data_IF_175222608770
#
_entry.id   IF_175222608770
#
_cell.length_a   1.000
_cell.length_b   1.000
_cell.length_c   1.000
_cell.angle_alpha   90.00
_cell.angle_beta   90.00
_cell.angle_gamma   90.00
#
_symmetry.space_group_name_H-M   'P 1'
#
loop_
_entity.id
_entity.type
_entity.pdbx_description
1 polymer ?
#
# COMPACT_ATOMS: atom_id res chain seq x y z
N UNK A 1 -2.60 7.98 -22.85
CA UNK A 1 -3.10 7.70 -22.27
C UNK A 1 -2.43 7.61 -21.07
N UNK A 2 -1.36 7.42 -20.98
CA UNK A 2 -0.62 7.06 -20.22
C UNK A 2 -0.88 7.30 -19.11
N UNK A 3 -0.45 6.87 -18.72
CA UNK A 3 -0.68 7.02 -16.94
C UNK A 3 -0.21 6.37 -16.20
N UNK A 4 0.66 5.76 -16.60
CA UNK A 4 1.32 4.67 -15.79
C UNK A 4 1.43 5.08 -14.35
N UNK A 5 2.21 6.05 -13.82
CA UNK A 5 2.81 6.91 -13.28
C UNK A 5 1.66 7.37 -12.27
N UNK A 6 0.60 7.95 -13.10
CA UNK A 6 -0.32 8.46 -12.48
C UNK A 6 -1.48 7.69 -11.60
N UNK A 7 -1.34 6.58 -12.27
CA UNK A 7 -2.53 5.75 -12.15
C UNK A 7 -1.70 4.81 -10.82
N UNK A 8 -0.46 4.83 -10.43
CA UNK A 8 0.06 4.11 -9.53
C UNK A 8 -0.40 4.94 -8.53
N UNK A 9 -0.13 6.25 -8.04
CA UNK A 9 -0.13 7.78 -7.47
C UNK A 9 -1.85 7.25 -6.97
N UNK A 10 -2.45 7.44 -7.88
CA UNK A 10 -4.13 7.20 -7.88
C UNK A 10 -4.62 6.10 -7.15
N UNK A 11 -3.87 5.15 -7.33
CA UNK A 11 -4.42 3.73 -6.88
C UNK A 11 -3.58 3.73 -4.69
N UNK A 12 -2.37 4.44 -4.87
CA UNK A 12 -1.85 4.73 -3.75
C UNK A 12 -2.77 5.32 -2.99
N UNK A 13 -3.58 6.44 -3.59
CA UNK A 13 -4.35 7.65 -2.64
C UNK A 13 -5.76 6.92 -2.37
N UNK A 14 -5.97 6.03 -3.08
CA UNK A 14 -7.51 5.48 -2.51
C UNK A 14 -7.26 4.15 -0.90
N UNK A 15 -6.14 4.35 -1.06
CA UNK A 15 -5.94 3.32 0.27
C UNK A 15 -6.34 4.07 1.57
N UNK A 16 -7.60 3.05 2.30
CA UNK A 16 -7.63 3.83 3.40
C UNK A 16 -7.69 2.76 4.32
N UNK A 17 -7.30 3.49 5.66
CA UNK A 17 -7.04 2.43 7.18
C UNK A 17 -8.16 1.11 6.99
N UNK A 18 -7.74 0.11 7.57
CA UNK A 18 -8.48 -0.95 7.20
C UNK A 18 -8.67 -1.62 6.40
N UNK A 19 -7.90 -1.23 4.89
CA UNK A 19 -7.46 -1.95 3.56
C UNK A 19 -6.61 -3.02 3.76
N UNK A 20 -6.48 -3.82 3.09
CA UNK A 20 -5.60 -5.01 3.04
C UNK A 20 -4.39 -4.61 1.56
N UNK A 21 -3.50 -5.02 1.80
CA UNK A 21 -3.03 -4.41 1.07
C UNK A 21 -1.26 -5.76 1.11
N UNK A 22 -0.73 -5.88 0.10
CA UNK A 22 1.05 -6.35 -0.15
C UNK A 22 1.67 -5.73 -0.98
N UNK A 23 3.06 -5.68 -0.23
CA UNK A 23 4.02 -5.22 -0.94
C UNK A 23 4.23 -5.68 -2.06
N UNK A 24 4.48 -5.10 -2.76
CA UNK A 24 5.02 -5.56 -4.36
C UNK A 24 6.59 -6.36 -4.41
N UNK A 25 7.30 -6.23 -3.77
CA UNK A 25 8.41 -6.61 -4.11
C UNK A 25 9.13 -7.23 -2.51
N UNK A 26 8.07 -7.11 -1.49
CA UNK A 26 8.31 -8.06 -0.26
C UNK A 26 7.23 -8.54 0.12
N UNK A 27 7.17 -9.78 -0.57
CA UNK A 27 6.40 -10.48 -0.49
C UNK A 27 6.05 -11.59 1.18
N UNK A 28 7.66 -11.49 1.57
CA UNK A 28 7.76 -12.33 2.53
C UNK A 28 7.28 -11.55 3.48
N UNK A 29 6.62 -10.45 3.67
CA UNK A 29 6.30 -9.63 4.69
C UNK A 29 4.77 -9.86 5.17
N UNK A 30 3.85 -10.09 3.93
CA UNK A 30 2.76 -11.23 4.18
C UNK A 30 2.09 -9.68 3.91
N UNK A 31 0.87 -9.89 4.68
CA UNK A 31 -0.56 -9.39 4.00
C UNK A 31 -0.70 -8.05 5.02
N UNK A 32 -0.35 -6.84 4.70
CA UNK A 32 -0.48 -5.88 5.59
C UNK A 32 -2.14 -4.83 5.53
N UNK A 33 -2.10 -4.27 6.75
CA UNK A 33 -3.29 -3.27 7.17
C UNK A 33 -3.11 -2.10 7.23
N UNK A 34 -3.47 -1.28 5.73
CA UNK A 34 -3.66 0.29 6.01
C UNK A 34 -3.61 0.60 7.60
N UNK A 35 -3.06 1.40 8.32
CA UNK A 35 -2.97 1.99 9.15
C UNK A 35 -3.58 3.65 8.88
N UNK A 36 -2.95 4.24 8.34
CA UNK A 36 -2.85 5.74 8.06
C UNK A 36 -2.42 6.06 6.28
N UNK A 37 -2.83 6.61 5.61
CA UNK A 37 -2.59 7.12 4.85
C UNK A 37 -2.73 9.09 4.36
N UNK A 38 -1.61 9.50 4.87
CA UNK A 38 -1.56 11.06 4.53
C UNK A 38 -0.24 11.29 4.11
N UNK A 39 -0.84 12.27 3.02
CA UNK A 39 -0.25 12.39 1.82
C UNK A 39 0.64 11.35 1.27
N UNK A 40 1.47 11.17 1.00
CA UNK A 40 2.30 10.38 0.24
C UNK A 40 3.07 9.12 1.42
N UNK A 41 2.71 8.95 2.69
CA UNK A 41 3.09 8.61 3.36
C UNK A 41 1.89 7.56 3.85
N UNK A 42 2.18 6.06 3.95
CA UNK A 42 1.03 5.29 4.23
C UNK A 42 1.69 4.22 5.17
N UNK A 43 1.22 3.98 6.23
CA UNK A 43 1.08 3.37 7.32
C UNK A 43 0.81 2.24 6.88
N UNK A 44 1.71 0.76 6.93
CA UNK A 44 0.86 -0.32 7.15
C UNK A 44 1.38 -1.90 8.11
N UNK A 45 0.76 -1.98 8.97
CA UNK A 45 1.03 -3.15 9.39
C UNK A 45 1.10 -4.36 8.62
N UNK A 46 2.29 -5.03 9.01
CA UNK A 46 2.35 -6.38 7.77
C UNK A 46 2.92 -7.54 8.58
N UNK A 47 1.96 -9.35 8.64
CA UNK A 47 2.02 -9.89 9.78
C UNK A 47 3.17 -10.00 9.67
N UNK A 48 4.46 -10.30 9.19
CA UNK A 48 5.34 -10.88 9.27
C UNK A 48 6.73 -9.70 9.04
N UNK A 49 6.15 -8.36 8.98
CA UNK A 49 6.95 -7.18 9.29
C UNK A 49 6.55 -6.25 10.49
N UNK A 50 5.38 -6.27 10.85
CA UNK A 50 4.92 -4.99 11.42
C UNK A 50 4.92 -3.98 10.92
N UNK A 51 4.84 -2.55 11.85
CA UNK A 51 4.22 -1.50 11.08
C UNK A 51 5.24 -0.86 10.55
N UNK A 52 5.06 -0.51 9.26
CA UNK A 52 6.28 0.16 8.15
C UNK A 52 5.40 1.49 7.32
N UNK A 53 6.11 2.38 7.38
CA UNK A 53 6.00 3.58 6.89
C UNK A 53 5.95 3.15 5.00
N UNK A 54 5.37 3.61 4.63
CA UNK A 54 5.69 3.33 2.99
C UNK A 54 5.51 4.41 2.19
N UNK A 55 6.77 5.08 1.28
CA UNK A 55 6.34 6.01 0.56
C UNK A 55 5.84 5.57 -0.84
N UNK A 56 4.71 6.26 -1.04
CA UNK A 56 3.65 6.20 -1.93
C UNK A 56 3.87 6.52 -3.33
N UNK A 57 4.98 7.33 -3.12
CA UNK A 57 5.38 8.04 -4.42
C UNK A 57 6.12 6.70 -5.11
N UNK A 58 7.19 5.86 -4.55
CA UNK A 58 7.87 5.13 -4.88
C UNK A 58 7.48 3.91 -4.78
N UNK A 59 6.11 3.20 -4.64
CA UNK A 59 5.75 1.73 -3.99
C UNK A 59 4.68 1.97 -4.27
N UNK A 60 4.06 1.18 -5.05
CA UNK A 60 2.84 0.78 -4.96
C UNK A 60 1.74 -0.31 -4.70
N UNK A 61 1.28 -0.22 -3.82
CA UNK A 61 1.04 -1.04 -3.10
C UNK A 61 0.12 -1.97 -3.56
N UNK A 62 0.34 -3.20 -3.37
CA UNK A 62 -1.21 -4.21 -4.22
C UNK A 62 -2.41 -4.28 -3.19
N UNK A 63 -3.40 -4.09 -3.77
CA UNK A 63 -5.04 -4.00 -3.18
C UNK A 63 -4.91 -5.41 -2.87
N UNK A 64 -5.64 -6.24 -1.99
CA UNK A 64 -6.18 -7.59 -1.48
C UNK A 64 -7.71 -7.45 -1.19
N UNK A 65 -8.46 -8.05 -1.74
CA UNK A 65 -9.59 -7.42 -2.05
C UNK A 65 -10.35 -8.87 -0.31
N UNK A 66 -11.24 -9.08 0.43
CA UNK A 66 -11.32 -9.70 0.62
C UNK A 66 -12.38 -10.78 0.09
N UNK A 67 -13.13 -11.97 0.05
CA UNK A 67 -14.14 -12.51 -0.50
C UNK A 67 -14.72 -13.23 1.02
#
# INVERSE_FOLDING_TARGET
>A
MQMTEQGKNEMNALLEPGMLVRHPTEADWGLGQVQSNIGHRITVNFENRGKVVIDGRNVALIRVFQT
#
